data_IF_665626805054
#
_entry.id   IF_665626805054
#
_cell.length_a   1.000
_cell.length_b   1.000
_cell.length_c   1.000
_cell.angle_alpha   90.00
_cell.angle_beta   90.00
_cell.angle_gamma   90.00
#
_symmetry.space_group_name_H-M   'P 1'
#
loop_
_entity.id
_entity.type
_entity.pdbx_description
1 polymer ?
#
# COMPACT_ATOMS: atom_id res chain seq x y z
N UNK A 1 -29.37 69.11 15.33
CA UNK A 1 -28.41 68.86 14.60
C UNK A 1 -27.83 67.09 15.06
N UNK A 2 -27.04 67.18 16.14
CA UNK A 2 -26.17 66.30 16.91
C UNK A 2 -26.76 64.51 17.10
N UNK A 3 -28.28 64.96 17.11
CA UNK A 3 -28.95 63.50 17.26
C UNK A 3 -28.50 62.97 15.33
N UNK A 4 -28.31 63.52 14.30
CA UNK A 4 -28.37 62.90 13.47
C UNK A 4 -26.72 62.54 12.92
N UNK A 5 -26.19 63.57 13.23
CA UNK A 5 -24.70 62.85 13.27
C UNK A 5 -24.30 61.65 13.65
N UNK A 6 -24.76 61.29 14.96
CA UNK A 6 -24.56 60.55 16.11
C UNK A 6 -25.10 58.87 15.20
N UNK A 7 -26.54 59.38 14.56
CA UNK A 7 -26.92 57.97 13.70
C UNK A 7 -25.89 57.82 12.72
N UNK A 8 -25.49 59.07 11.51
CA UNK A 8 -24.40 58.60 10.50
C UNK A 8 -23.64 57.84 11.10
N UNK A 9 -22.82 58.14 12.01
CA UNK A 9 -21.41 57.50 12.53
C UNK A 9 -22.10 55.89 12.82
N UNK A 10 -22.88 56.10 13.63
CA UNK A 10 -23.31 54.60 14.42
C UNK A 10 -23.50 53.71 13.32
N UNK A 11 -24.23 53.86 11.88
CA UNK A 11 -24.31 53.00 10.32
C UNK A 11 -22.97 52.78 10.09
N UNK A 12 -22.38 53.84 9.78
CA UNK A 12 -21.03 54.26 9.39
C UNK A 12 -20.38 52.86 9.61
N UNK A 13 -20.02 52.75 11.07
CA UNK A 13 -19.25 51.94 11.95
C UNK A 13 -19.95 50.35 11.77
N UNK A 14 -21.30 50.34 12.08
CA UNK A 14 -21.52 49.23 11.62
C UNK A 14 -21.79 48.36 10.68
N UNK A 15 -21.57 49.23 8.92
CA UNK A 15 -21.41 49.24 7.82
C UNK A 15 -19.82 48.18 7.86
N UNK A 16 -19.13 48.91 8.09
CA UNK A 16 -17.93 48.62 8.57
C UNK A 16 -17.35 47.37 9.17
N UNK A 17 -17.72 47.43 10.36
CA UNK A 17 -17.91 46.28 11.20
C UNK A 17 -18.54 44.97 10.52
N UNK A 18 -19.30 45.01 9.80
CA UNK A 18 -20.18 44.06 9.15
C UNK A 18 -19.79 43.30 7.75
N UNK A 19 -19.03 44.25 7.46
CA UNK A 19 -18.30 43.83 5.95
C UNK A 19 -16.81 43.24 5.93
N UNK A 20 -16.46 43.80 6.86
CA UNK A 20 -15.13 43.05 7.30
C UNK A 20 -14.95 41.93 8.57
N UNK A 21 -15.74 41.42 8.63
CA UNK A 21 -16.93 40.07 9.62
C UNK A 21 -16.48 38.98 9.20
N UNK A 22 -16.21 39.12 8.01
CA UNK A 22 -16.07 37.58 6.83
C UNK A 22 -14.95 37.13 7.49
N UNK A 23 -13.87 37.84 7.56
CA UNK A 23 -12.33 37.16 7.54
C UNK A 23 -12.61 36.69 8.99
N UNK A 24 -13.65 37.02 9.71
CA UNK A 24 -13.19 35.88 11.48
C UNK A 24 -13.93 34.63 11.52
N UNK A 25 -14.86 34.57 10.06
CA UNK A 25 -15.52 33.36 10.58
C UNK A 25 -15.09 32.02 9.15
N UNK A 26 -14.18 32.77 8.16
CA UNK A 26 -13.63 31.85 7.03
C UNK A 26 -12.49 30.91 7.49
N UNK A 27 -12.59 30.01 6.87
CA UNK A 27 -11.79 28.71 7.34
C UNK A 27 -9.99 29.22 7.10
N UNK A 28 -9.21 28.90 8.03
CA UNK A 28 -7.85 29.64 7.36
C UNK A 28 -6.97 28.18 6.28
N UNK A 29 -7.30 28.43 4.90
CA UNK A 29 -7.07 27.54 4.12
C UNK A 29 -5.97 27.00 4.38
N UNK A 30 -4.63 27.83 5.17
CA UNK A 30 -4.01 27.37 5.32
C UNK A 30 -3.60 26.13 6.80
N UNK A 31 -4.58 25.82 6.95
CA UNK A 31 -4.69 25.21 8.46
C UNK A 31 -5.38 23.68 7.98
N UNK A 32 -5.84 23.74 6.56
CA UNK A 32 -5.91 22.44 5.63
C UNK A 32 -5.00 21.38 5.60
N UNK A 33 -4.40 20.69 6.17
CA UNK A 33 -3.58 20.10 5.69
C UNK A 33 -3.79 19.08 4.50
N UNK A 34 -2.65 19.29 3.60
CA UNK A 34 -2.76 18.87 2.06
C UNK A 34 -0.84 18.06 1.58
N UNK A 35 -1.30 17.06 1.11
CA UNK A 35 0.32 16.57 0.33
C UNK A 35 0.81 17.37 -0.40
N UNK A 36 1.74 18.63 -0.22
CA UNK A 36 2.19 19.46 -1.02
C UNK A 36 2.67 19.17 -1.84
N UNK A 37 2.95 17.62 -2.24
CA UNK A 37 3.93 16.89 -3.62
C UNK A 37 3.32 16.28 -4.25
N UNK A 38 3.78 15.66 -5.44
CA UNK A 38 3.08 14.55 -6.33
C UNK A 38 2.90 13.14 -5.61
N UNK A 39 3.22 12.90 -4.33
CA UNK A 39 2.81 11.44 -3.73
C UNK A 39 1.60 11.95 -2.57
N UNK A 40 1.20 11.18 -1.88
CA UNK A 40 0.62 11.18 -0.88
C UNK A 40 1.11 11.27 0.82
N UNK A 41 0.27 11.75 1.54
CA UNK A 41 0.67 11.43 2.91
C UNK A 41 -0.07 10.32 4.01
N UNK A 42 0.40 9.55 4.43
CA UNK A 42 0.06 8.13 5.40
C UNK A 42 -0.01 8.66 6.81
N UNK A 43 -1.01 8.60 7.65
CA UNK A 43 -0.46 8.24 9.65
C UNK A 43 -0.51 6.64 9.42
N UNK A 44 -0.33 5.79 10.17
CA UNK A 44 -0.38 4.83 10.32
C UNK A 44 0.45 4.36 12.12
N UNK A 45 -1.01 4.56 12.79
CA UNK A 45 -0.10 4.54 13.92
C UNK A 45 0.68 5.53 14.57
N UNK A 46 1.66 5.56 15.43
CA UNK A 46 2.64 6.64 15.86
C UNK A 46 3.53 6.49 14.24
N UNK A 47 3.63 6.04 13.22
CA UNK A 47 4.53 6.28 12.31
C UNK A 47 3.99 7.02 11.22
N UNK A 48 3.95 8.48 10.62
CA UNK A 48 4.22 9.18 10.01
C UNK A 48 5.11 9.13 8.16
N UNK A 49 3.71 9.01 7.05
CA UNK A 49 5.06 8.56 6.62
C UNK A 49 4.08 9.69 5.05
N UNK A 50 5.65 10.33 4.77
CA UNK A 50 5.13 11.35 3.38
C UNK A 50 5.76 11.34 2.58
N UNK A 51 5.02 11.89 1.83
CA UNK A 51 5.29 12.08 0.05
C UNK A 51 5.70 10.50 -0.04
N UNK A 52 4.32 9.22 -0.12
CA UNK A 52 4.56 7.76 -0.87
C UNK A 52 4.37 8.06 -2.30
N UNK A 53 5.11 7.60 -3.11
CA UNK A 53 5.22 7.62 -4.49
C UNK A 53 5.66 5.91 -4.67
N UNK A 54 5.39 5.39 -5.82
CA UNK A 54 5.52 4.69 -7.06
C UNK A 54 6.68 4.94 -8.29
N UNK A 55 7.98 4.82 -8.08
CA UNK A 55 9.13 5.23 -9.54
C UNK A 55 8.83 4.19 -10.48
N UNK A 56 8.17 4.03 -11.26
CA UNK A 56 8.60 3.09 -12.32
C UNK A 56 10.32 2.89 -12.67
N UNK A 57 10.47 1.76 -12.86
CA UNK A 57 12.09 1.72 -13.21
C UNK A 57 12.34 1.64 -14.51
N UNK A 58 13.35 1.06 -15.09
CA UNK A 58 13.51 1.26 -16.76
C UNK A 58 13.20 0.48 -17.68
N UNK A 59 12.48 -0.79 -17.18
CA UNK A 59 11.53 -1.34 -17.67
C UNK A 59 9.65 -0.93 -17.87
N UNK A 60 9.74 -0.30 -16.78
CA UNK A 60 8.49 0.42 -16.51
C UNK A 60 6.97 -1.17 -16.16
N UNK A 61 7.80 -1.95 -15.80
CA UNK A 61 7.11 -3.21 -14.96
C UNK A 61 6.85 -3.28 -13.26
N UNK A 62 8.27 -2.61 -12.96
CA UNK A 62 8.76 -2.65 -11.57
C UNK A 62 8.62 -0.85 -10.98
N UNK A 63 8.00 -1.02 -9.74
CA UNK A 63 8.17 0.25 -9.10
C UNK A 63 9.13 0.40 -8.28
N UNK A 64 9.46 1.24 -7.39
CA UNK A 64 10.64 1.43 -6.41
C UNK A 64 9.97 2.26 -5.79
N UNK A 65 9.39 1.66 -4.05
CA UNK A 65 8.62 2.13 -3.29
C UNK A 65 9.10 3.56 -2.66
N UNK A 66 8.64 5.22 -2.73
CA UNK A 66 9.80 5.87 -2.44
C UNK A 66 8.73 6.88 -1.47
N UNK A 67 9.40 6.90 -0.37
CA UNK A 67 8.69 8.08 0.82
C UNK A 67 9.74 8.18 2.09
N UNK A 68 9.44 9.52 2.91
CA UNK A 68 10.06 9.93 3.81
C UNK A 68 9.28 9.52 5.30
N UNK A 69 9.65 9.02 6.17
CA UNK A 69 9.30 8.76 7.54
C UNK A 69 9.25 9.02 8.27
N UNK A 70 8.53 9.30 9.57
CA UNK A 70 8.67 10.11 10.62
C UNK A 70 8.37 8.98 11.41
N UNK A 71 9.49 8.24 12.57
CA UNK A 71 8.71 7.20 13.45
C UNK A 71 8.92 7.99 15.20
N UNK A 72 8.18 8.69 15.88
CA UNK A 72 8.08 8.94 17.05
C UNK A 72 8.06 8.26 17.75
N UNK A 73 8.09 6.89 17.61
CA UNK A 73 7.84 5.96 18.96
C UNK A 73 9.56 6.19 19.53
N UNK A 74 9.91 5.56 20.32
CA UNK A 74 11.34 5.10 21.05
C UNK A 74 12.20 3.88 20.10
N UNK A 75 11.66 3.23 20.09
CA UNK A 75 12.12 2.19 19.19
C UNK A 75 11.69 2.06 17.10
N UNK A 76 12.98 0.93 16.82
CA UNK A 76 12.28 0.88 15.27
C UNK A 76 11.42 -0.03 14.98
N UNK A 77 9.96 0.37 14.32
CA UNK A 77 8.84 0.02 13.78
C UNK A 77 8.83 -0.82 12.57
N UNK A 78 8.56 -2.15 11.90
CA UNK A 78 8.12 -2.62 11.32
C UNK A 78 6.88 -1.70 10.37
N UNK A 79 7.11 -1.45 9.30
CA UNK A 79 6.08 -0.95 8.13
C UNK A 79 6.36 -1.87 6.96
N UNK A 80 4.61 -2.19 7.38
CA UNK A 80 4.77 -2.94 5.56
C UNK A 80 3.53 -2.76 5.06
N UNK A 81 3.79 -2.56 3.55
CA UNK A 81 2.60 -2.18 3.02
C UNK A 81 2.43 -3.09 1.82
N UNK A 82 1.24 -2.90 1.12
CA UNK A 82 0.64 -4.54 0.57
C UNK A 82 -0.17 -3.29 -0.59
N UNK A 83 0.60 -3.98 -1.56
CA UNK A 83 -0.41 -3.27 -2.92
C UNK A 83 -1.45 -4.35 -3.70
N UNK A 84 -2.38 -3.55 -4.01
CA UNK A 84 -3.43 -4.10 -5.27
C UNK A 84 -3.16 -4.05 -6.31
N UNK A 85 -3.04 -4.66 -7.74
CA UNK A 85 -3.25 -3.87 -8.73
C UNK A 85 -4.39 -4.38 -9.30
N UNK A 86 -4.92 -4.31 -10.37
CA UNK A 86 -5.96 -4.81 -11.60
C UNK A 86 -5.41 -6.20 -11.33
N UNK A 87 -6.65 -6.86 -11.33
CA UNK A 87 -6.81 -8.54 -10.97
C UNK A 87 -6.70 -9.37 -9.85
N UNK A 88 -6.85 -8.62 -8.22
CA UNK A 88 -6.51 -9.39 -7.17
C UNK A 88 -4.94 -9.76 -7.04
N UNK A 89 -3.87 -9.79 -8.08
CA UNK A 89 -2.57 -9.66 -7.59
C UNK A 89 -2.08 -9.10 -6.36
N UNK A 90 -1.24 -8.96 -5.49
CA UNK A 90 -1.04 -8.41 -4.49
C UNK A 90 0.58 -8.66 -4.58
N UNK A 91 1.39 -7.16 -4.42
CA UNK A 91 2.93 -7.43 -4.18
C UNK A 91 2.66 -6.62 -3.10
N UNK A 92 3.90 -7.00 -1.93
CA UNK A 92 4.12 -6.55 -0.90
C UNK A 92 5.57 -6.12 -0.68
N UNK A 93 5.59 -4.69 0.14
CA UNK A 93 6.83 -4.25 0.56
C UNK A 93 7.29 -3.94 2.21
N UNK A 94 8.02 -4.42 2.85
CA UNK A 94 8.19 -4.50 4.19
C UNK A 94 9.79 -3.65 4.43
N UNK A 95 9.43 -2.23 5.77
CA UNK A 95 10.44 -1.46 5.66
C UNK A 95 10.75 -1.78 7.15
N UNK A 96 11.73 -1.28 8.12
CA UNK A 96 12.27 -1.12 9.32
C UNK A 96 12.41 0.34 9.39
N UNK A 97 11.15 0.83 10.01
CA UNK A 97 11.97 2.53 10.06
C UNK A 97 12.45 2.78 11.66
N UNK A 98 13.58 3.18 11.68
CA UNK A 98 13.91 3.93 12.84
C UNK A 98 13.42 4.72 13.37
N UNK A 99 13.75 4.97 14.08
CA UNK A 99 13.07 6.08 15.23
C UNK A 99 14.05 7.68 14.88
N UNK A 100 12.83 8.74 14.46
CA UNK A 100 13.33 9.88 13.45
C UNK A 100 12.44 9.93 12.52
N UNK A 101 13.41 10.64 11.82
CA UNK A 101 13.27 10.60 10.01
C UNK A 101 14.07 9.86 9.27
N UNK A 102 13.54 9.20 8.84
CA UNK A 102 14.04 8.38 7.52
C UNK A 102 13.47 8.30 5.80
N UNK A 103 14.61 8.38 5.31
CA UNK A 103 14.14 8.62 3.67
C UNK A 103 14.40 6.95 3.10
N UNK A 104 13.34 6.77 2.24
CA UNK A 104 13.59 5.15 1.68
C UNK A 104 13.39 5.98 -0.09
N UNK A 105 14.24 4.39 -0.72
CA UNK A 105 13.97 4.78 -2.40
C UNK A 105 14.88 5.37 -2.87
N UNK A 106 15.78 6.23 -2.34
CA UNK A 106 16.95 7.30 -2.85
C UNK A 106 18.16 5.85 -3.38
N UNK A 107 18.22 5.43 -4.25
CA UNK A 107 19.58 4.72 -4.84
C UNK A 107 20.55 4.86 -4.34
N UNK A 108 21.05 6.16 -3.39
CA UNK A 108 22.31 7.34 -3.64
C UNK A 108 22.23 7.13 -1.95
N UNK A 109 21.00 6.48 -1.05
CA UNK A 109 20.42 6.38 0.25
C UNK A 109 21.51 5.35 0.88
N UNK A 110 21.10 5.72 2.38
CA UNK A 110 21.92 4.64 3.58
C UNK A 110 20.76 3.64 3.29
N UNK A 111 19.61 3.51 2.80
CA UNK A 111 18.78 2.40 2.65
C UNK A 111 18.74 2.03 1.33
N UNK A 112 18.67 0.68 0.97
CA UNK A 112 18.78 -0.08 -0.30
C UNK A 112 16.85 0.20 -0.58
N UNK A 113 17.08 0.85 -1.96
CA UNK A 113 15.13 0.90 -2.91
C UNK A 113 14.65 -0.44 -2.46
N UNK A 114 13.33 -0.46 -1.80
CA UNK A 114 12.68 -1.74 -2.34
C UNK A 114 12.11 -1.39 -3.34
N UNK A 115 11.74 -2.81 -4.43
CA UNK A 115 11.26 -2.74 -5.62
C UNK A 115 10.22 -3.59 -5.97
N UNK A 116 8.79 -3.51 -6.57
CA UNK A 116 7.37 -3.84 -6.22
C UNK A 116 6.99 -4.14 -7.34
N UNK A 117 7.01 -5.53 -8.13
CA UNK A 117 6.21 -5.96 -9.27
C UNK A 117 4.38 -5.58 -8.94
N UNK A 118 3.77 -4.87 -9.51
CA UNK A 118 2.43 -4.29 -9.60
C UNK A 118 2.10 -4.55 -10.59
N UNK A 119 1.02 -6.29 -11.26
CA UNK A 119 0.82 -6.25 -12.37
C UNK A 119 -0.65 -5.12 -12.94
N UNK A 120 -0.42 -4.85 -13.90
CA UNK A 120 -1.38 -4.09 -14.80
C UNK A 120 -1.13 -2.34 -14.13
N UNK A 121 -0.16 -2.10 -13.48
CA UNK A 121 -0.18 -0.69 -13.10
C UNK A 121 0.86 0.08 -13.95
N UNK A 122 0.46 0.97 -14.83
CA UNK A 122 1.07 2.02 -15.80
C UNK A 122 1.48 3.54 -14.79
N UNK A 123 2.51 3.80 -15.58
CA UNK A 123 2.76 5.11 -14.86
C UNK A 123 1.79 6.45 -15.27
N UNK A 124 1.76 6.91 -13.98
CA UNK A 124 0.29 7.66 -14.72
C UNK A 124 -0.95 7.50 -13.78
N UNK A 125 -0.86 6.47 -13.69
CA UNK A 125 -2.65 5.63 -12.40
C UNK A 125 -1.51 5.48 -11.05
N UNK A 126 -2.63 5.10 -10.36
CA UNK A 126 -2.72 5.21 -9.05
C UNK A 126 -2.97 3.30 -8.57
N UNK A 127 -2.11 2.36 -7.53
CA UNK A 127 -2.06 1.48 -6.85
C UNK A 127 -2.35 1.56 -5.10
N UNK A 128 -3.71 1.08 -5.54
CA UNK A 128 -4.14 0.92 -3.97
C UNK A 128 -2.91 -0.07 -2.78
N UNK A 129 -2.81 0.95 -2.16
CA UNK A 129 -2.28 0.51 -0.54
C UNK A 129 -2.66 0.35 0.40
N UNK A 130 -2.23 -0.51 1.21
CA UNK A 130 -2.66 -0.48 2.47
C UNK A 130 -1.40 -0.85 3.04
N UNK A 131 -1.47 -0.04 4.47
CA UNK A 131 -0.03 0.46 5.14
C UNK A 131 -0.73 -0.18 6.42
N UNK A 132 0.24 -0.72 7.14
CA UNK A 132 0.50 -1.70 8.41
C UNK A 132 1.34 -1.57 9.08
N UNK A 133 1.23 -1.01 10.75
CA UNK A 133 2.28 -1.58 11.71
C UNK A 133 1.84 -2.07 12.94
N UNK A 134 3.03 -2.85 13.85
CA UNK A 134 2.24 -3.78 14.54
C UNK A 134 1.34 -2.73 15.67
N UNK A 135 0.17 -3.17 15.75
CA UNK A 135 -0.85 -2.31 16.92
C UNK A 135 -1.35 -1.88 15.96
N UNK A 136 -1.39 -1.28 14.88
CA UNK A 136 -2.03 -0.27 14.77
C UNK A 136 -3.10 -0.67 13.74
N UNK A 137 -4.54 -0.19 13.77
CA UNK A 137 -5.39 -0.71 12.62
C UNK A 137 -4.39 -0.49 10.60
N UNK A 138 -4.86 -0.91 10.00
CA UNK A 138 -4.29 -0.84 8.56
C UNK A 138 -5.26 -0.17 7.59
N UNK A 139 -4.75 0.93 7.05
CA UNK A 139 -5.03 2.26 6.56
C UNK A 139 -4.88 1.90 5.32
N UNK A 140 -6.20 2.65 3.98
CA UNK A 140 -6.05 2.43 3.01
C UNK A 140 -5.92 3.29 2.09
N UNK A 141 -4.83 3.89 1.10
CA UNK A 141 -4.57 4.77 0.41
C UNK A 141 -4.36 4.79 -1.28
N UNK A 142 -4.80 5.33 -2.42
CA UNK A 142 -4.55 5.24 -3.67
C UNK A 142 -2.77 6.34 -3.76
N UNK A 143 -2.01 5.66 -4.40
CA UNK A 143 -0.58 5.71 -4.46
C UNK A 143 -0.33 5.97 -5.65
N UNK A 144 0.28 7.45 -6.46
CA UNK A 144 0.44 7.51 -7.84
C UNK A 144 1.64 6.80 -8.08
N UNK A 145 1.25 5.99 -9.31
CA UNK A 145 2.74 5.95 -10.05
C UNK A 145 3.57 7.04 -10.97
N UNK A 146 4.97 6.94 -11.09
CA UNK A 146 5.49 8.02 -11.90
C UNK A 146 6.39 7.24 -12.66
N UNK A 147 6.87 7.92 -14.09
CA UNK A 147 7.87 7.79 -14.13
C UNK A 147 9.01 9.03 -14.63
N UNK A 148 10.31 8.79 -15.17
CA UNK A 148 11.07 10.52 -15.48
C UNK A 148 10.85 10.79 -16.81
N UNK A 149 9.97 9.85 -17.69
CA UNK A 149 9.94 10.35 -19.01
C UNK A 149 9.71 11.70 -19.25
N UNK A 150 8.28 11.95 -18.14
CA UNK A 150 8.09 13.55 -18.52
C UNK A 150 8.87 14.23 -17.26
N UNK A 151 9.09 13.90 -16.17
CA UNK A 151 9.36 14.24 -14.48
C UNK A 151 10.93 13.97 -14.51
N UNK A 152 11.77 14.95 -15.25
CA UNK A 152 13.46 14.90 -15.20
C UNK A 152 13.84 14.61 -13.61
N UNK A 153 13.02 15.75 -12.83
CA UNK A 153 13.19 15.51 -10.63
C UNK A 153 13.59 13.91 -10.46
N UNK A 154 13.01 13.04 -11.06
CA UNK A 154 12.07 11.99 -10.39
C UNK A 154 13.59 10.56 -11.05
N UNK A 155 14.35 11.11 -12.09
CA UNK A 155 15.08 10.29 -12.65
C UNK A 155 16.47 9.52 -11.50
N UNK A 156 16.70 10.36 -10.56
CA UNK A 156 17.50 9.20 -9.47
C UNK A 156 16.88 8.23 -8.73
N UNK A 157 15.31 8.61 -9.05
CA UNK A 157 14.78 7.35 -8.20
C UNK A 157 14.35 5.84 -9.18
N UNK A 158 14.57 6.41 -10.71
CA UNK A 158 14.38 5.12 -11.71
C UNK A 158 15.62 3.91 -11.03
N UNK A 159 15.45 2.69 -11.20
CA UNK A 159 15.92 1.70 -10.56
C UNK A 159 16.50 1.28 -12.01
N UNK A 160 17.74 0.30 -12.01
CA UNK A 160 17.86 -0.34 -13.48
C UNK A 160 17.08 -1.49 -13.74
N UNK A 161 17.16 -1.99 -14.50
CA UNK A 161 16.56 -3.14 -14.90
C UNK A 161 17.09 -4.63 -14.35
N UNK A 162 18.13 -4.58 -14.00
CA UNK A 162 18.38 -5.25 -13.28
C UNK A 162 18.91 -5.43 -11.53
N UNK A 163 18.39 -4.33 -11.04
CA UNK A 163 18.03 -4.53 -10.13
C UNK A 163 17.35 -5.52 -9.12
N UNK A 164 17.98 -6.03 -7.96
CA UNK A 164 17.40 -6.87 -7.22
C UNK A 164 17.75 -8.31 -7.71
N UNK A 165 17.83 -8.28 -9.18
CA UNK A 165 18.12 -9.78 -9.57
C UNK A 165 18.83 -10.91 -9.07
N UNK A 166 19.15 -10.87 -8.33
CA UNK A 166 19.97 -11.59 -7.09
C UNK A 166 19.21 -12.35 -5.87
N UNK A 167 18.42 -11.50 -5.57
CA UNK A 167 18.01 -11.78 -4.26
C UNK A 167 16.45 -12.78 -4.92
N UNK A 168 15.73 -12.25 -5.98
CA UNK A 168 14.70 -13.25 -6.42
C UNK A 168 15.20 -14.81 -6.64
N UNK A 169 16.50 -15.06 -7.09
CA UNK A 169 17.01 -16.29 -7.22
C UNK A 169 17.35 -17.19 -5.87
N UNK A 170 17.46 -16.68 -4.75
CA UNK A 170 17.10 -17.22 -3.31
C UNK A 170 16.36 -17.06 -2.76
N UNK A 171 14.64 -16.45 -3.06
CA UNK A 171 13.25 -16.98 -2.81
C UNK A 171 12.77 -18.07 -3.48
N UNK A 172 13.43 -17.69 -4.86
CA UNK A 172 12.83 -19.31 -5.73
C UNK A 172 13.69 -20.62 -5.08
N UNK A 173 15.10 -20.55 -4.54
CA UNK A 173 15.31 -21.55 -4.23
C UNK A 173 15.62 -21.70 -2.84
N UNK A 174 14.59 -20.99 -1.97
CA UNK A 174 14.18 -20.77 -0.57
C UNK A 174 12.99 -21.82 -0.79
N UNK A 175 11.64 -21.53 -1.59
CA UNK A 175 11.10 -22.73 -2.16
C UNK A 175 11.09 -23.72 -2.44
N UNK A 176 12.36 -23.71 -3.44
CA UNK A 176 12.52 -25.03 -4.05
C UNK A 176 12.97 -26.43 -2.97
N UNK A 177 13.96 -25.30 -1.86
CA UNK A 177 14.42 -26.63 -1.07
C UNK A 177 13.11 -26.89 0.27
N UNK A 178 12.64 -25.71 0.06
CA UNK A 178 11.15 -26.74 0.76
C UNK A 178 10.64 -27.42 0.96
N UNK A 179 10.68 -28.29 -0.50
CA UNK A 179 10.27 -28.98 -1.24
C UNK A 179 10.64 -30.64 -1.44
N UNK A 180 12.17 -30.87 -0.95
CA UNK A 180 12.61 -31.79 -1.10
C UNK A 180 12.97 -32.52 0.20
N UNK A 181 12.32 -32.35 1.06
CA UNK A 181 12.49 -32.81 2.38
C UNK A 181 11.70 -33.62 3.28
N UNK A 182 11.21 -35.16 2.40
CA UNK A 182 10.49 -35.81 2.91
C UNK A 182 10.35 -37.46 2.25
N UNK A 183 10.98 -38.10 1.59
CA UNK A 183 11.29 -39.38 1.85
C UNK A 183 12.53 -40.32 2.38
N UNK A 184 12.14 -40.76 3.57
CA UNK A 184 13.31 -41.65 4.44
C UNK A 184 12.80 -42.73 5.49
N UNK A 185 12.17 -43.83 5.03
CA UNK A 185 12.30 -44.81 6.32
C UNK A 185 11.52 -45.08 7.33
N UNK A 186 10.33 -45.81 7.45
CA UNK A 186 10.35 -47.34 8.34
C UNK A 186 9.84 -48.37 7.58
N UNK A 187 10.46 -49.85 7.89
CA UNK A 187 9.93 -50.90 7.28
C UNK A 187 10.12 -51.92 8.97
N UNK A 188 9.29 -52.84 8.68
CA UNK A 188 9.23 -53.55 10.01
C UNK A 188 8.46 -53.23 11.47
N UNK A 189 7.25 -54.21 11.40
CA UNK A 189 6.94 -55.67 11.23
C UNK A 189 5.44 -56.46 11.79
N UNK A 190 4.61 -57.28 11.41
CA UNK A 190 4.08 -58.21 12.51
C UNK A 190 2.31 -58.86 11.90
N UNK A 191 2.56 -59.93 11.19
CA UNK A 191 1.62 -60.63 11.89
C UNK A 191 -0.16 -60.40 11.34
N UNK A 192 -0.76 -61.05 11.07
CA UNK A 192 -1.62 -61.93 11.37
C UNK A 192 -3.19 -61.87 10.63
N UNK A 193 -3.66 -63.10 9.67
CA UNK A 193 -4.91 -63.73 9.27
C UNK A 193 -6.39 -63.11 8.98
N UNK A 194 -7.03 -63.34 7.80
CA UNK A 194 -8.42 -63.91 7.44
C UNK A 194 -9.57 -63.42 8.04
N UNK A 195 -10.19 -63.17 6.51
CA UNK A 195 -11.30 -63.84 6.42
C UNK A 195 -11.70 -63.51 5.37
N UNK A 196 -12.47 -64.02 4.66
CA UNK A 196 -13.42 -63.68 3.24
C UNK A 196 -15.16 -63.27 3.51
N UNK A 197 -15.66 -62.95 2.00
CA UNK A 197 -17.26 -63.43 1.75
C UNK A 197 -18.05 -62.78 1.96
N UNK A 198 -18.62 -62.06 1.11
CA UNK A 198 -19.89 -61.79 0.92
C UNK A 198 -20.56 -60.68 -0.23
N UNK A 199 -20.44 -60.46 -1.46
CA UNK A 199 -21.78 -60.83 -2.43
C UNK A 199 -22.83 -59.62 -1.60
N UNK A 200 -23.69 -59.09 -2.20
CA UNK A 200 -24.52 -58.77 -3.57
C UNK A 200 -25.39 -57.56 -3.96
N UNK A 201 -25.45 -57.49 -5.08
CA UNK A 201 -26.42 -56.92 -5.94
C UNK A 201 -26.75 -55.19 -5.75
N UNK A 202 -27.30 -54.92 -7.24
CA UNK A 202 -28.00 -54.23 -7.73
C UNK A 202 -28.87 -52.61 -7.05
N UNK A 203 -28.84 -51.47 -8.14
CA UNK A 203 -29.92 -51.65 -8.69
C UNK A 203 -29.65 -49.59 -9.39
N UNK A 204 -30.17 -49.88 -10.83
CA UNK A 204 -30.40 -49.03 -11.89
C UNK A 204 -31.49 -48.18 -11.17
N UNK A 205 -30.85 -46.60 -11.68
CA UNK A 205 -32.31 -45.89 -11.78
C UNK A 205 -31.09 -44.75 -12.28
N UNK A 206 -31.41 -44.50 -13.75
CA UNK A 206 -30.99 -43.16 -14.44
C UNK A 206 -32.45 -42.56 -13.80
N UNK A 207 -31.86 -40.85 -14.52
CA UNK A 207 -32.96 -40.13 -13.63
C UNK A 207 -32.54 -38.79 -15.15
N UNK A 208 -33.25 -38.64 -16.23
CA UNK A 208 -33.17 -37.46 -16.66
C UNK A 208 -34.79 -36.49 -16.90
N UNK A 209 -34.91 -35.11 -15.93
CA UNK A 209 -35.65 -34.42 -16.32
C UNK A 209 -35.56 -33.07 -16.20
N UNK A 210 -34.91 -31.47 -16.87
CA UNK A 210 -35.57 -30.77 -17.81
C UNK A 210 -36.53 -29.88 -16.22
N UNK A 211 -36.10 -28.62 -16.65
CA UNK A 211 -37.31 -27.92 -15.75
C UNK A 211 -36.73 -26.35 -16.49
N UNK A 212 -37.98 -26.11 -17.28
CA UNK A 212 -38.05 -24.64 -18.17
C UNK A 212 -37.77 -23.24 -17.52
N UNK A 213 -37.51 -22.24 -18.15
CA UNK A 213 -37.20 -21.02 -17.43
C UNK A 213 -38.73 -20.20 -17.44
N UNK A 214 -39.31 -19.29 -16.27
CA UNK A 214 -40.12 -18.46 -16.81
C UNK A 214 -39.42 -16.96 -16.36
#
# INVERSE_FOLDING_TARGET
MKIRIASSIALAAGLMLGATGCGLIAPQATTEAYAPSDGIDVNVGDVELRNVLLIADETGENFNVVFSAVNTTGSPVDLSISFVGEGSQKARAEFTVPTGSTEFGNPEGEIEPVLVTIPNLIPGATARAYFQTPGASEVKYDVPALDDEKLVEYRDYVLPADFGAEEDEQEAKADASSSTGGEGSSAAASSGETSAAGETSSADASATETHTAE
#
